data_IF_687890610263
#
_entry.id   IF_687890610263
#
_cell.length_a   1.000
_cell.length_b   1.000
_cell.length_c   1.000
_cell.angle_alpha   90.00
_cell.angle_beta   90.00
_cell.angle_gamma   90.00
#
_symmetry.space_group_name_H-M   'P 1'
#
loop_
_entity.id
_entity.type
_entity.pdbx_description
1 polymer ?
#
# COMPACT_ATOMS: atom_id res chain seq x y z
N UNK A 1 1.68 -33.82 -2.05
CA UNK A 1 2.37 -33.39 -2.24
C UNK A 1 2.20 -32.29 -1.01
N UNK A 2 2.69 -32.34 0.25
CA UNK A 2 2.76 -31.56 1.54
C UNK A 2 3.72 -29.89 1.06
N UNK A 3 2.60 -28.85 1.63
CA UNK A 3 2.78 -27.50 1.52
C UNK A 3 4.78 -27.21 1.70
N UNK A 4 4.95 -28.29 2.84
CA UNK A 4 6.35 -28.07 3.20
C UNK A 4 7.23 -28.68 2.25
N UNK A 5 7.23 -29.09 1.54
CA UNK A 5 8.19 -29.85 0.29
C UNK A 5 8.31 -28.76 -0.63
N UNK A 6 7.29 -28.08 -0.90
CA UNK A 6 7.21 -26.90 -2.03
C UNK A 6 8.10 -25.42 -1.34
N UNK A 7 7.72 -25.38 -0.25
CA UNK A 7 8.45 -24.49 0.35
C UNK A 7 10.05 -24.66 0.02
N UNK A 8 10.24 -26.29 1.12
CA UNK A 8 11.60 -26.54 0.73
C UNK A 8 12.32 -26.35 -0.24
N UNK A 9 11.70 -27.05 -1.51
CA UNK A 9 12.01 -27.23 -3.40
C UNK A 9 12.58 -25.79 -3.83
N UNK A 10 11.66 -24.83 -3.08
CA UNK A 10 12.02 -22.85 -3.64
C UNK A 10 13.01 -22.86 -2.61
N UNK A 11 13.09 -22.85 -1.55
CA UNK A 11 14.34 -22.47 -0.26
C UNK A 11 15.59 -22.93 -0.85
N UNK A 12 15.56 -23.91 -1.24
CA UNK A 12 16.69 -24.83 -1.76
C UNK A 12 17.39 -24.35 -3.52
N UNK A 13 16.58 -23.65 -4.14
CA UNK A 13 16.53 -23.24 -5.33
C UNK A 13 17.29 -21.66 -4.96
N UNK A 14 16.20 -21.06 -4.26
CA UNK A 14 16.94 -19.20 -4.02
C UNK A 14 18.32 -19.53 -3.55
N UNK A 15 18.23 -20.53 -2.60
CA UNK A 15 20.65 -20.34 -1.94
C UNK A 15 21.16 -20.80 -3.20
N UNK A 16 20.73 -21.58 -4.09
CA UNK A 16 21.64 -21.95 -5.32
C UNK A 16 22.14 -20.95 -5.60
N UNK A 17 21.40 -19.93 -6.12
CA UNK A 17 20.70 -18.80 -6.91
C UNK A 17 21.43 -17.22 -6.69
N UNK A 18 21.12 -16.86 -5.12
CA UNK A 18 21.29 -15.83 -4.44
C UNK A 18 22.54 -16.04 -3.64
N UNK A 19 23.61 -15.39 -3.77
CA UNK A 19 24.75 -15.39 -3.00
C UNK A 19 24.50 -14.54 -2.09
N UNK A 20 24.97 -14.99 -0.30
CA UNK A 20 24.75 -13.97 0.85
C UNK A 20 25.35 -12.54 0.45
N UNK A 21 26.43 -12.20 -0.14
CA UNK A 21 26.82 -11.61 -0.65
C UNK A 21 25.88 -10.34 -1.86
N UNK A 22 25.29 -11.25 -2.71
CA UNK A 22 23.98 -10.19 -3.46
C UNK A 22 23.05 -9.37 -2.48
N UNK A 23 22.82 -10.10 -0.99
CA UNK A 23 21.41 -9.76 -0.08
C UNK A 23 22.14 -8.19 0.00
N UNK A 24 23.55 -8.18 0.87
CA UNK A 24 24.12 -7.56 1.76
C UNK A 24 24.30 -6.09 0.37
N UNK A 25 24.67 -6.22 -0.41
CA UNK A 25 24.90 -5.55 -1.63
C UNK A 25 23.60 -4.59 -2.62
N UNK A 26 22.19 -5.41 -1.69
CA UNK A 26 21.27 -5.29 -2.35
C UNK A 26 21.13 -3.44 -2.27
N UNK A 27 21.30 -2.93 -2.85
CA UNK A 27 20.66 -1.11 -3.37
C UNK A 27 19.79 -1.09 -3.80
N UNK A 28 18.42 -0.63 -3.51
CA UNK A 28 17.18 -0.23 -4.21
C UNK A 28 17.54 0.92 -4.84
N UNK A 29 18.63 1.42 -5.07
CA UNK A 29 18.60 3.02 -5.67
C UNK A 29 19.23 2.77 -7.29
N UNK A 30 20.06 0.91 -7.22
CA UNK A 30 20.81 0.39 -8.13
C UNK A 30 20.34 0.36 -9.50
N UNK A 31 18.70 0.07 -9.51
CA UNK A 31 17.57 -0.03 -10.44
C UNK A 31 17.49 1.49 -11.25
N UNK A 32 17.59 1.10 -12.73
CA UNK A 32 17.39 2.22 -13.70
C UNK A 32 16.77 3.02 -13.33
N UNK A 33 16.19 4.54 -13.77
CA UNK A 33 15.37 5.42 -13.56
C UNK A 33 14.04 4.69 -14.20
N UNK A 34 14.32 4.39 -15.53
CA UNK A 34 13.07 3.93 -15.89
C UNK A 34 12.12 2.73 -15.94
N UNK A 35 13.36 1.88 -14.59
CA UNK A 35 12.64 1.00 -14.28
C UNK A 35 11.91 1.29 -13.00
N UNK A 36 12.52 2.39 -12.16
CA UNK A 36 11.71 2.80 -10.82
C UNK A 36 10.50 3.17 -11.34
N UNK A 37 10.46 4.33 -12.54
CA UNK A 37 8.86 4.94 -13.00
C UNK A 37 8.04 3.87 -13.07
N UNK A 38 8.56 3.13 -14.15
CA UNK A 38 7.26 1.74 -14.47
C UNK A 38 7.23 0.81 -13.46
N UNK A 39 8.25 0.58 -11.74
CA UNK A 39 7.78 -0.50 -11.00
C UNK A 39 7.02 0.86 -10.18
N UNK A 40 7.17 2.21 -9.88
CA UNK A 40 5.81 3.17 -9.55
C UNK A 40 4.93 3.14 -9.77
N UNK A 41 4.40 3.32 -11.04
CA UNK A 41 3.46 3.04 -11.92
C UNK A 41 2.72 1.91 -11.68
N UNK A 42 3.37 1.06 -12.15
CA UNK A 42 2.91 0.00 -12.02
C UNK A 42 2.62 -1.23 -11.21
N UNK A 43 2.75 -0.66 -9.58
CA UNK A 43 2.78 -0.94 -7.81
C UNK A 43 2.09 0.21 -7.66
N UNK A 44 1.74 1.20 -8.23
CA UNK A 44 1.19 2.36 -8.05
C UNK A 44 -0.58 1.79 -8.65
N UNK A 45 -1.06 0.89 -7.45
CA UNK A 45 -2.79 1.13 -7.50
C UNK A 45 -3.12 2.49 -6.97
N UNK A 46 -2.05 3.30 -6.48
CA UNK A 46 -2.71 4.39 -6.13
C UNK A 46 -3.33 5.62 -7.28
N UNK A 47 -4.16 5.65 -7.21
CA UNK A 47 -5.09 6.59 -8.14
C UNK A 47 -6.62 5.64 -8.18
N UNK A 48 -6.68 5.11 -7.49
CA UNK A 48 -8.72 4.70 -7.25
C UNK A 48 -9.50 5.19 -7.42
N UNK A 49 -10.52 5.43 -8.40
CA UNK A 49 -11.46 7.06 -8.29
C UNK A 49 -11.83 7.41 -6.75
N UNK A 50 -11.87 6.53 -5.93
CA UNK A 50 -11.93 6.56 -4.42
C UNK A 50 -10.88 7.24 -3.81
N UNK A 51 -9.90 7.01 -4.23
CA UNK A 51 -8.69 7.73 -3.52
C UNK A 51 -8.91 9.40 -3.99
N UNK A 52 -8.85 9.11 -5.27
CA UNK A 52 -8.67 10.79 -5.40
C UNK A 52 -9.77 11.97 -5.50
N UNK A 53 -11.18 10.60 -4.76
CA UNK A 53 -12.37 11.69 -4.22
C UNK A 53 -12.23 11.97 -2.50
N UNK A 54 -11.64 10.96 -1.92
CA UNK A 54 -10.93 11.47 -0.94
C UNK A 54 -10.29 12.35 -0.43
N UNK A 55 -9.22 12.37 -1.46
CA UNK A 55 -8.05 13.28 -1.46
C UNK A 55 -8.63 14.82 -1.58
N UNK A 56 -9.46 14.68 -2.78
CA UNK A 56 -9.98 15.99 -2.87
C UNK A 56 -11.23 17.37 -2.07
N UNK A 57 -11.87 16.00 -1.81
CA UNK A 57 -13.13 16.33 -0.63
C UNK A 57 -12.77 16.57 0.71
N UNK A 58 -10.90 15.66 1.36
CA UNK A 58 -10.76 16.04 2.50
C UNK A 58 -9.76 17.30 2.76
N UNK A 59 -9.58 17.60 1.46
CA UNK A 59 -9.11 19.28 1.15
C UNK A 59 -10.42 20.04 1.08
N UNK A 60 -11.75 19.65 1.31
CA UNK A 60 -12.57 20.94 1.58
C UNK A 60 -12.83 20.76 3.24
N UNK A 61 -13.44 19.58 3.63
CA UNK A 61 -13.73 19.42 4.40
C UNK A 61 -12.50 18.58 5.27
N UNK A 62 -12.08 18.45 6.71
CA UNK A 62 -11.47 18.22 7.51
C UNK A 62 -12.23 17.50 8.42
N UNK A 63 -12.44 16.09 8.98
CA UNK A 63 -13.13 15.51 9.83
C UNK A 63 -12.21 14.62 10.51
N UNK A 64 -12.04 14.68 12.10
CA UNK A 64 -11.31 14.52 12.55
C UNK A 64 -12.28 13.10 13.41
N UNK A 65 -12.01 11.93 13.03
CA UNK A 65 -12.92 10.79 13.67
C UNK A 65 -12.43 10.73 14.82
N UNK A 66 -13.02 9.69 15.89
CA UNK A 66 -12.83 9.37 17.34
C UNK A 66 -12.04 8.21 17.49
N UNK A 67 -11.28 8.15 18.30
CA UNK A 67 -9.79 7.21 18.32
C UNK A 67 -10.07 6.06 17.95
N UNK A 68 -11.36 5.26 18.70
CA UNK A 68 -11.75 4.01 18.11
C UNK A 68 -11.88 3.73 16.67
N UNK A 69 -12.78 4.71 15.88
CA UNK A 69 -12.86 4.43 14.32
C UNK A 69 -11.77 5.01 13.66
N UNK A 70 -10.87 5.75 13.91
CA UNK A 70 -9.41 5.98 13.61
C UNK A 70 -8.66 4.64 13.52
N UNK A 71 -8.32 4.30 14.58
CA UNK A 71 -7.65 2.74 14.28
C UNK A 71 -8.00 1.99 13.75
N UNK A 72 -9.46 1.68 13.61
CA UNK A 72 -10.13 1.24 12.35
C UNK A 72 -9.77 1.74 11.14
N UNK A 73 -9.89 2.56 10.68
CA UNK A 73 -9.67 3.13 9.35
C UNK A 73 -8.12 2.79 9.34
N UNK A 74 -7.30 3.39 9.94
CA UNK A 74 -5.59 2.94 9.82
C UNK A 74 -5.65 1.73 9.00
N UNK A 75 -6.20 0.84 10.38
CA UNK A 75 -5.36 -0.47 9.89
C UNK A 75 -6.41 -0.92 8.73
N UNK A 76 -7.41 -0.33 8.11
CA UNK A 76 -7.96 -1.00 6.96
C UNK A 76 -7.38 -0.51 5.37
N UNK A 77 -6.84 1.02 5.94
CA UNK A 77 -6.15 1.77 4.76
C UNK A 77 -4.48 0.95 4.79
N UNK A 78 -3.98 0.56 5.69
CA UNK A 78 -2.43 0.25 5.62
C UNK A 78 -2.60 -1.02 5.34
N UNK A 79 -3.53 -2.19 5.51
CA UNK A 79 -4.03 -3.44 5.07
C UNK A 79 -4.38 -3.71 3.20
N UNK A 80 -4.74 -2.44 2.57
CA UNK A 80 -4.60 -2.61 1.44
C UNK A 80 -3.83 -1.90 0.81
N UNK A 81 -2.97 -0.78 1.72
CA UNK A 81 -1.97 0.22 1.22
C UNK A 81 -2.46 1.30 0.33
N UNK A 82 -3.50 1.74 0.78
CA UNK A 82 -4.17 3.20 0.44
C UNK A 82 -3.45 4.42 0.62
N UNK A 83 -3.13 5.55 0.09
CA UNK A 83 -2.85 6.85 -0.07
C UNK A 83 -3.82 7.29 0.05
N UNK A 84 -4.00 7.35 1.07
CA UNK A 84 -4.89 8.30 2.11
C UNK A 84 -5.18 8.09 3.36
N UNK A 85 -5.87 9.48 4.13
CA UNK A 85 -5.79 9.43 5.78
C UNK A 85 -7.13 8.90 6.11
N UNK A 86 -7.14 8.50 7.43
CA UNK A 86 -8.49 8.43 8.00
C UNK A 86 -9.60 9.50 8.38
N UNK A 87 -8.94 10.57 8.04
CA UNK A 87 -9.57 12.02 8.23
C UNK A 87 -10.33 12.43 6.72
N UNK A 88 -9.51 11.89 6.03
CA UNK A 88 -10.14 12.17 4.52
C UNK A 88 -11.31 11.14 3.97
N UNK A 89 -11.09 9.71 4.39
CA UNK A 89 -11.83 8.96 4.34
C UNK A 89 -13.26 9.35 5.22
N UNK A 90 -13.12 9.82 6.53
CA UNK A 90 -14.02 10.27 7.38
C UNK A 90 -14.89 11.67 6.90
N UNK A 91 -14.35 12.18 6.41
CA UNK A 91 -14.92 13.94 5.56
C UNK A 91 -15.60 13.09 4.25
N UNK A 92 -15.23 12.55 3.55
CA UNK A 92 -15.68 11.43 2.66
C UNK A 92 -17.16 11.31 2.86
N UNK A 93 -17.13 10.33 3.56
CA UNK A 93 -18.44 9.38 4.24
C UNK A 93 -19.08 10.83 4.96
N UNK A 94 -18.53 12.05 5.57
CA UNK A 94 -19.51 13.07 6.28
C UNK A 94 -20.63 13.68 5.29
N UNK A 95 -19.54 14.04 3.75
CA UNK A 95 -19.90 14.37 2.61
C UNK A 95 -21.24 13.55 2.10
N UNK A 96 -21.05 12.60 2.10
CA UNK A 96 -22.13 11.66 1.35
C UNK A 96 -23.45 11.24 2.71
N UNK A 97 -23.05 11.12 3.71
CA UNK A 97 -24.32 11.44 4.33
C UNK A 97 -25.30 12.49 4.43
N UNK A 98 -24.38 13.74 4.20
CA UNK A 98 -25.62 15.03 4.32
C UNK A 98 -25.80 14.81 2.61
N UNK A 99 -25.51 14.26 1.68
CA UNK A 99 -26.06 14.12 0.08
C UNK A 99 -27.35 13.34 0.21
N UNK A 100 -27.17 12.38 1.03
CA UNK A 100 -28.54 11.64 1.00
C UNK A 100 -29.47 11.80 2.41
#
# INVERSE_FOLDING_TARGET
MEEDDIIRKYQDRLKDNISMEDIESYDPEAFSREYRIFRKDSLSLGGSIYENICNNLGNIITVKPKERDYQKLSESIEAVHLEITPEKAAGFASVITLLI
#
